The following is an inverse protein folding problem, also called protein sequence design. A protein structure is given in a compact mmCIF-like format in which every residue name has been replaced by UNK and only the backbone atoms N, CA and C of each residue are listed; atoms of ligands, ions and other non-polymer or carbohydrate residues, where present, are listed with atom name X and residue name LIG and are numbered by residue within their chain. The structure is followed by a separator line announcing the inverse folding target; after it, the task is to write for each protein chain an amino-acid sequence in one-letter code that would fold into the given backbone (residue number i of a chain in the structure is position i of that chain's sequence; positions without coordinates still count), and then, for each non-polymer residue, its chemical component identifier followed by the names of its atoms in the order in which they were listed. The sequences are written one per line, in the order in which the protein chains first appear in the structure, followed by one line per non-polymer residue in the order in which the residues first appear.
data_IF_072892341780
#
_entry.id   IF_072892341780
#
_cell.length_a   1.000
_cell.length_b   1.000
_cell.length_c   1.000
_cell.angle_alpha   90.00
_cell.angle_beta   90.00
_cell.angle_gamma   90.00
#
_symmetry.space_group_name_H-M   'P 1'
#
loop_
_entity.id
_entity.type
_entity.pdbx_description
1 polymer ?
#
# COMPACT_ATOMS: atom_id res chain seq x y z
N UNK A 1 -12.83 9.91 -3.56
CA UNK A 1 -13.79 9.57 -2.56
C UNK A 1 -15.17 10.25 -3.09
N UNK A 2 -16.26 9.41 -3.15
CA UNK A 2 -17.62 9.69 -2.74
C UNK A 2 -18.17 10.42 -3.93
N UNK A 3 -18.79 9.67 -4.89
CA UNK A 3 -19.93 9.91 -5.82
C UNK A 3 -20.70 8.59 -6.28
N UNK A 4 -19.96 7.66 -5.83
CA UNK A 4 -20.84 6.57 -5.98
C UNK A 4 -22.06 6.27 -4.86
N UNK A 5 -20.94 6.32 -4.01
CA UNK A 5 -21.24 6.11 -2.41
C UNK A 5 -22.92 6.82 -1.98
N UNK A 6 -22.58 8.18 -2.59
CA UNK A 6 -24.27 8.98 -2.43
C UNK A 6 -24.89 8.76 -3.58
N UNK A 7 -25.27 7.97 -4.52
CA UNK A 7 -25.55 7.78 -5.57
C UNK A 7 -26.61 6.15 -4.66
N UNK A 8 -25.80 5.98 -4.09
CA UNK A 8 -26.48 4.51 -3.45
C UNK A 8 -27.40 4.90 -2.42
N UNK A 9 -26.86 5.96 -1.65
CA UNK A 9 -27.53 6.36 -0.58
C UNK A 9 -29.24 6.86 -0.30
N UNK A 10 -28.87 7.76 -1.49
CA UNK A 10 -29.88 9.01 -1.45
C UNK A 10 -30.96 8.70 -2.91
N UNK A 11 -30.76 7.08 -3.65
CA UNK A 11 -31.71 7.30 -4.51
C UNK A 11 -32.16 5.66 -4.43
N UNK A 12 -33.59 5.70 -4.40
CA UNK A 12 -34.35 4.33 -4.25
C UNK A 12 -33.94 3.38 -2.86
N UNK A 13 -35.33 2.95 -2.33
CA UNK A 13 -35.08 2.30 -0.85
C UNK A 13 -34.49 1.40 -0.56
N UNK A 14 -33.79 0.95 -0.13
CA UNK A 14 -33.06 -0.45 0.81
C UNK A 14 -33.37 -1.25 -0.18
N UNK A 15 -32.49 -1.38 -1.36
CA UNK A 15 -32.61 -2.32 -2.48
C UNK A 15 -30.78 -3.11 -2.06
N UNK A 16 -30.90 -4.30 -1.65
CA UNK A 16 -29.33 -5.20 -1.53
C UNK A 16 -28.89 -4.89 -2.33
N UNK A 17 -27.56 -4.56 -2.59
CA UNK A 17 -26.64 -4.26 -3.94
C UNK A 17 -25.24 -5.25 -3.68
N UNK A 18 -24.86 -6.11 -4.00
CA UNK A 18 -23.55 -6.52 -4.19
C UNK A 18 -22.82 -6.15 -5.35
N UNK A 19 -21.89 -5.00 -5.41
CA UNK A 19 -21.28 -4.13 -6.21
C UNK A 19 -22.25 -3.43 -7.29
N UNK A 20 -22.41 -3.79 -8.17
CA UNK A 20 -23.46 -3.55 -9.41
C UNK A 20 -24.62 -4.13 -9.32
N UNK A 21 -25.06 -5.61 -9.13
CA UNK A 21 -25.76 -6.33 -8.64
C UNK A 21 -26.84 -6.17 -7.50
N UNK A 22 -28.35 -5.71 -7.94
CA UNK A 22 -29.30 -5.57 -6.89
C UNK A 22 -30.24 -7.03 -6.87
N UNK A 23 -30.10 -7.51 -5.83
CA UNK A 23 -31.05 -8.17 -5.16
C UNK A 23 -32.49 -7.87 -5.08
N UNK A 24 -33.48 -8.71 -5.16
CA UNK A 24 -34.95 -8.91 -5.29
C UNK A 24 -35.13 -8.72 -3.89
N UNK A 25 -34.46 -9.52 -2.83
CA UNK A 25 -34.83 -9.78 -1.54
C UNK A 25 -33.61 -10.01 -0.85
N UNK A 26 -33.04 -10.06 0.20
CA UNK A 26 -32.29 -10.42 1.15
C UNK A 26 -32.71 -11.05 2.20
N UNK A 27 -32.14 -12.70 1.89
CA UNK A 27 -33.23 -13.53 3.02
C UNK A 27 -31.92 -13.32 3.93
N UNK A 28 -30.70 -13.90 3.91
CA UNK A 28 -29.83 -13.98 5.41
C UNK A 28 -29.00 -12.47 4.97
N UNK A 29 -28.47 -11.93 5.97
CA UNK A 29 -27.52 -11.17 6.84
C UNK A 29 -26.85 -11.41 7.58
N UNK A 30 -25.52 -12.10 8.10
CA UNK A 30 -24.62 -12.65 8.52
C UNK A 30 -23.62 -11.96 9.00
N UNK A 31 -23.37 -10.75 9.87
CA UNK A 31 -21.72 -10.53 10.04
C UNK A 31 -21.06 -10.94 11.16
N UNK A 32 -19.75 -11.78 10.77
CA UNK A 32 -19.23 -12.35 11.89
C UNK A 32 -17.56 -11.17 11.97
N UNK A 33 -17.95 -10.61 13.43
CA UNK A 33 -16.42 -10.16 13.86
C UNK A 33 -15.54 -11.06 14.71
N UNK A 34 -14.66 -11.47 14.56
CA UNK A 34 -13.65 -12.43 15.15
C UNK A 34 -12.52 -11.55 16.06
N UNK A 35 -11.60 -11.78 17.20
CA UNK A 35 -10.85 -11.23 17.52
C UNK A 35 -9.54 -12.18 18.20
N UNK A 36 -8.44 -12.58 17.95
CA UNK A 36 -7.41 -13.50 19.00
C UNK A 36 -7.14 -12.60 20.16
N UNK A 37 -7.33 -13.28 21.55
CA UNK A 37 -6.91 -12.29 22.80
C UNK A 37 -6.24 -13.36 22.73
N UNK A 38 -4.42 -12.79 23.64
CA UNK A 38 -3.61 -13.66 23.88
C UNK A 38 -4.01 -13.95 25.17
N UNK A 39 -3.61 -15.24 25.97
CA UNK A 39 -3.62 -15.65 27.05
C UNK A 39 -2.92 -16.72 27.88
N UNK A 40 -1.92 -16.14 29.05
CA UNK A 40 -1.39 -16.32 29.73
C UNK A 40 -1.93 -16.88 31.44
N UNK A 41 -1.93 -18.70 31.42
CA UNK A 41 -1.89 -19.05 32.86
C UNK A 41 -0.96 -18.67 33.38
N UNK A 42 -1.18 -18.15 34.54
CA UNK A 42 -0.41 -18.24 35.71
C UNK A 42 -0.72 -19.14 37.02
N UNK A 43 0.40 -19.51 38.25
CA UNK A 43 0.58 -20.54 38.73
C UNK A 43 -0.39 -20.71 39.73
N UNK A 44 -0.86 -19.37 40.66
CA UNK A 44 -2.38 -19.91 40.69
C UNK A 44 -3.68 -20.20 40.28
N UNK A 45 -3.41 -20.53 38.93
CA UNK A 45 -4.97 -20.90 38.36
C UNK A 45 -5.26 -20.00 37.53
N UNK A 46 -5.19 -18.89 37.61
CA UNK A 46 -5.85 -16.86 36.85
C UNK A 46 -5.16 -17.23 35.88
N UNK A 47 -5.87 -16.75 34.63
CA UNK A 47 -5.24 -16.65 33.31
C UNK A 47 -5.65 -14.71 33.13
N UNK A 48 -4.31 -14.35 32.63
CA UNK A 48 -4.55 -12.87 32.09
C UNK A 48 -4.02 -12.62 30.49
N UNK A 49 -4.59 -11.70 30.43
CA UNK A 49 -4.50 -11.21 28.81
C UNK A 49 -3.88 -10.18 28.69
N UNK A 50 -2.78 -9.89 28.06
CA UNK A 50 -2.27 -8.73 27.55
C UNK A 50 -2.73 -7.78 25.80
N UNK A 51 -2.63 -8.64 25.39
CA UNK A 51 -3.01 -8.52 23.60
C UNK A 51 -4.30 -8.90 22.97
N UNK A 52 -4.58 -8.28 22.49
CA UNK A 52 -5.88 -8.63 21.39
C UNK A 52 -5.63 -8.10 20.12
N UNK A 53 -5.88 -9.40 19.18
CA UNK A 53 -5.80 -8.96 17.93
C UNK A 53 -6.84 -9.09 16.86
N UNK A 54 -6.99 -7.99 16.02
CA UNK A 54 -8.72 -8.35 15.19
C UNK A 54 -8.30 -8.82 13.98
N UNK A 55 -8.72 -9.66 13.74
CA UNK A 55 -9.51 -10.81 12.68
C UNK A 55 -9.82 -10.03 11.74
N UNK A 56 -9.76 -10.70 10.31
CA UNK A 56 -10.96 -10.15 9.24
C UNK A 56 -12.40 -10.52 9.44
N UNK A 57 -13.09 -9.33 9.20
CA UNK A 57 -14.37 -9.34 9.27
C UNK A 57 -15.00 -10.19 8.10
N UNK A 58 -16.26 -11.22 8.61
CA UNK A 58 -17.03 -11.60 7.61
C UNK A 58 -18.01 -11.91 6.96
N UNK A 59 -18.66 -11.48 5.90
CA UNK A 59 -20.02 -11.67 5.84
C UNK A 59 -20.57 -12.53 4.77
N UNK A 60 -21.64 -13.33 5.09
CA UNK A 60 -22.34 -13.94 4.45
C UNK A 60 -23.69 -13.49 4.33
N UNK A 61 -24.12 -13.65 2.86
CA UNK A 61 -24.94 -13.18 2.45
C UNK A 61 -26.10 -14.47 1.89
N UNK A 62 -27.08 -13.99 2.06
CA UNK A 62 -27.92 -15.17 0.85
C UNK A 62 -29.12 -13.90 0.72
N UNK A 63 -29.60 -14.34 -0.70
CA UNK A 63 -30.52 -13.53 -1.43
C UNK A 63 -31.20 -13.99 -2.33
N UNK A 64 -32.22 -13.83 -3.00
CA UNK A 64 -32.65 -14.16 -4.51
C UNK A 64 -32.99 -12.66 -5.43
N UNK A 65 -32.94 -13.31 -6.10
CA UNK A 65 -33.19 -12.53 -8.06
C UNK A 65 -34.38 -13.36 -8.35
N UNK A 66 -35.41 -12.73 -8.56
CA UNK A 66 -36.67 -12.78 -9.32
C UNK A 66 -36.95 -12.62 -11.22
N UNK A 67 -37.03 -13.46 -11.86
CA UNK A 67 -36.95 -13.16 -13.34
C UNK A 67 -38.34 -12.38 -13.27
N UNK A 68 -39.11 -11.84 -12.61
CA UNK A 68 -40.54 -11.69 -13.12
C UNK A 68 -40.60 -10.47 -13.59
N UNK A 69 -40.98 -11.14 -14.83
CA UNK A 69 -41.16 -9.35 -16.01
C UNK A 69 -42.34 -9.06 -15.40
N UNK A 70 -42.44 -7.51 -15.77
CA UNK A 70 -43.53 -6.62 -15.55
C UNK A 70 -44.89 -7.33 -16.30
N UNK A 71 -46.21 -7.05 -16.41
CA UNK A 71 -47.10 -7.66 -17.05
C UNK A 71 -46.81 -7.11 -18.11
N UNK A 72 -46.50 -6.44 -18.77
CA UNK A 72 -45.88 -6.32 -20.56
C UNK A 72 -44.89 -6.60 -21.16
N UNK A 73 -44.15 -7.88 -20.08
CA UNK A 73 -42.49 -7.79 -20.68
C UNK A 73 -41.87 -9.26 -20.08
N UNK A 74 -42.98 -10.06 -20.25
CA UNK A 74 -42.82 -11.51 -19.69
C UNK A 74 -41.58 -12.66 -20.23
N UNK A 75 -40.87 -12.15 -21.18
CA UNK A 75 -39.91 -12.47 -21.56
C UNK A 75 -38.57 -12.42 -21.42
N UNK A 76 -38.68 -11.13 -20.41
CA UNK A 76 -37.62 -10.26 -20.11
C UNK A 76 -37.05 -11.09 -19.04
N UNK A 77 -37.49 -11.72 -18.39
CA UNK A 77 -37.16 -12.52 -17.25
C UNK A 77 -36.25 -12.87 -16.50
N UNK A 78 -36.09 -13.99 -17.90
CA UNK A 78 -34.98 -15.17 -18.09
C UNK A 78 -33.78 -13.99 -18.81
N UNK A 79 -33.82 -13.01 -19.06
CA UNK A 79 -32.73 -12.19 -19.46
C UNK A 79 -31.83 -11.57 -18.20
N UNK A 80 -32.94 -11.31 -17.70
CA UNK A 80 -32.57 -10.46 -15.91
C UNK A 80 -31.66 -11.66 -15.40
N UNK A 81 -32.08 -13.21 -15.26
CA UNK A 81 -31.23 -14.04 -14.45
C UNK A 81 -30.22 -14.02 -15.03
N UNK A 82 -30.15 -14.55 -16.41
CA UNK A 82 -28.98 -14.83 -17.32
C UNK A 82 -28.03 -13.74 -16.99
N UNK A 83 -28.10 -11.99 -16.96
CA UNK A 83 -27.48 -11.02 -17.10
C UNK A 83 -26.99 -11.51 -15.10
N UNK A 84 -27.74 -11.64 -14.12
CA UNK A 84 -27.61 -11.35 -13.03
C UNK A 84 -26.36 -12.23 -13.04
N UNK A 85 -26.29 -13.75 -13.36
CA UNK A 85 -25.59 -14.72 -12.98
C UNK A 85 -24.40 -14.72 -13.94
N UNK A 86 -24.31 -14.24 -14.65
CA UNK A 86 -23.27 -13.72 -15.55
C UNK A 86 -22.15 -12.21 -14.94
N UNK A 87 -23.13 -11.82 -14.60
CA UNK A 87 -22.37 -10.17 -13.71
C UNK A 87 -21.97 -10.94 -12.42
N UNK A 88 -22.44 -11.95 -11.94
CA UNK A 88 -21.60 -12.99 -10.34
C UNK A 88 -20.45 -13.36 -10.61
N UNK A 89 -20.68 -13.85 -12.04
CA UNK A 89 -19.28 -14.76 -12.64
C UNK A 89 -18.33 -13.73 -13.52
N UNK A 90 -18.82 -12.92 -13.71
CA UNK A 90 -17.36 -11.69 -13.74
C UNK A 90 -17.08 -10.91 -12.45
N UNK A 91 -17.73 -10.79 -11.93
CA UNK A 91 -17.23 -10.34 -10.17
C UNK A 91 -16.41 -11.35 -9.95
N UNK A 92 -16.66 -12.12 -9.60
CA UNK A 92 -15.72 -13.53 -9.10
C UNK A 92 -14.15 -13.01 -10.12
N UNK A 93 -14.14 -13.52 -11.15
CA UNK A 93 -13.95 -13.49 -12.14
C UNK A 93 -12.45 -12.28 -11.89
N UNK A 94 -12.93 -11.05 -11.79
CA UNK A 94 -11.74 -9.84 -11.91
C UNK A 94 -11.49 -9.77 -10.32
N UNK A 95 -12.03 -10.29 -9.37
CA UNK A 95 -11.12 -10.75 -7.65
C UNK A 95 -10.82 -8.96 -7.35
N UNK A 96 -11.61 -8.37 -7.69
CA UNK A 96 -11.91 -6.93 -7.14
C UNK A 96 -12.63 -7.09 -6.11
N UNK A 97 -12.09 -5.43 -5.33
CA UNK A 97 -13.26 -5.58 -3.94
C UNK A 97 -13.90 -5.29 -4.48
N UNK A 98 -15.26 -5.22 -3.57
CA UNK A 98 -16.75 -4.82 -3.79
C UNK A 98 -17.28 -4.09 -2.78
N UNK A 99 -18.19 -3.12 -2.79
CA UNK A 99 -18.70 -2.91 -2.03
C UNK A 99 -20.02 -3.06 -1.99
N UNK A 100 -20.65 -3.87 -0.83
CA UNK A 100 -21.96 -4.14 -0.78
C UNK A 100 -22.97 -3.33 0.47
N UNK A 101 -24.21 -3.14 -0.29
CA UNK A 101 -24.91 -2.26 0.34
C UNK A 101 -26.14 -2.58 0.92
N UNK A 102 -26.16 -3.11 2.26
CA UNK A 102 -27.62 -3.76 2.56
C UNK A 102 -28.40 -2.35 3.42
N UNK A 103 -29.77 -3.36 3.79
CA UNK A 103 -30.59 -2.05 4.44
C UNK A 103 -30.29 -1.43 5.84
N UNK A 104 -29.05 -2.43 6.29
CA UNK A 104 -28.67 -2.14 7.76
C UNK A 104 -27.25 -1.26 7.76
N UNK A 105 -26.44 -1.91 6.73
CA UNK A 105 -25.00 -0.99 6.24
C UNK A 105 -24.35 -1.20 5.34
N UNK A 106 -23.39 -0.12 5.87
CA UNK A 106 -22.26 -0.28 3.81
C UNK A 106 -20.68 -0.96 4.00
N UNK A 107 -20.61 -2.04 3.40
CA UNK A 107 -19.37 -3.06 3.83
C UNK A 107 -18.80 -2.83 2.65
N UNK A 108 -17.54 -1.85 2.68
CA UNK A 108 -16.51 -1.42 2.09
C UNK A 108 -15.72 -2.51 1.69
N UNK A 109 -14.68 -2.60 0.79
CA UNK A 109 -13.81 -2.83 0.93
C UNK A 109 -13.37 -4.93 1.08
N UNK A 110 -14.59 -5.30 0.68
CA UNK A 110 -14.61 -6.51 1.13
C UNK A 110 -14.57 -7.40 -0.34
N UNK A 111 -13.63 -8.47 -0.26
CA UNK A 111 -13.56 -9.86 -1.44
C UNK A 111 -14.80 -10.57 -0.86
N UNK A 112 -14.52 -11.50 -2.64
CA UNK A 112 -15.67 -12.40 -2.65
C UNK A 112 -15.10 -14.01 -2.44
N UNK A 113 -15.26 -14.54 -1.21
CA UNK A 113 -14.86 -15.96 -0.63
C UNK A 113 -15.69 -16.99 -1.68
N UNK A 114 -16.89 -17.20 -1.86
CA UNK A 114 -17.58 -17.56 -1.96
C UNK A 114 -18.51 -17.44 -2.77
N UNK A 115 -19.25 -18.28 -3.93
CA UNK A 115 -20.05 -17.42 -4.78
C UNK A 115 -20.88 -18.76 -5.19
N UNK A 116 -22.15 -18.87 -4.73
CA UNK A 116 -23.10 -20.17 -4.80
C UNK A 116 -24.26 -19.57 -5.64
N UNK A 117 -24.88 -19.95 -6.48
CA UNK A 117 -25.93 -19.57 -7.45
C UNK A 117 -26.35 -20.94 -7.86
N UNK A 118 -27.72 -20.84 -7.18
CA UNK A 118 -28.68 -22.36 -7.59
C UNK A 118 -29.66 -21.59 -8.18
N UNK A 119 -30.16 -22.61 -8.50
CA UNK A 119 -31.63 -22.53 -9.03
C UNK A 119 -32.45 -24.24 -9.13
N UNK A 120 -33.53 -23.85 -8.46
CA UNK A 120 -34.31 -25.12 -8.09
C UNK A 120 -35.54 -24.75 -9.52
N UNK A 121 -35.82 -26.10 -9.85
CA UNK A 121 -37.56 -26.25 -10.34
C UNK A 121 -38.90 -25.84 -9.82
N UNK A 122 -38.47 -26.23 -8.22
CA UNK A 122 -39.67 -26.09 -7.38
C UNK A 122 -39.99 -24.14 -7.12
N UNK A 123 -38.99 -24.06 -7.18
CA UNK A 123 -38.79 -22.23 -6.97
C UNK A 123 -38.85 -21.29 -8.18
N UNK A 124 -39.31 -21.52 -9.65
CA UNK A 124 -40.39 -20.84 -10.18
C UNK A 124 -38.70 -20.53 -11.42
N UNK A 125 -38.96 -18.94 -11.54
CA UNK A 125 -38.09 -18.04 -12.18
C UNK A 125 -37.15 -17.51 -11.29
N UNK A 126 -36.45 -17.98 -10.38
CA UNK A 126 -35.78 -17.87 -9.61
C UNK A 126 -34.40 -18.22 -9.34
N UNK A 127 -32.99 -17.18 -8.70
CA UNK A 127 -31.92 -17.79 -8.37
C UNK A 127 -31.66 -17.26 -7.29
N UNK A 128 -31.34 -18.36 -6.38
CA UNK A 128 -30.74 -18.11 -4.89
C UNK A 128 -29.51 -17.89 -5.01
N UNK A 129 -28.70 -16.78 -4.14
CA UNK A 129 -27.93 -16.55 -4.43
C UNK A 129 -27.12 -16.89 -2.81
N UNK A 130 -26.10 -17.30 -2.95
CA UNK A 130 -25.23 -17.56 -1.33
C UNK A 130 -24.27 -16.88 -1.89
N UNK A 131 -23.54 -15.77 -0.73
CA UNK A 131 -22.11 -15.45 -1.41
C UNK A 131 -21.57 -15.16 0.70
N UNK A 132 -20.07 -15.35 0.55
CA UNK A 132 -19.52 -15.27 1.70
C UNK A 132 -18.58 -14.36 0.88
N UNK A 133 -18.24 -13.28 1.40
CA UNK A 133 -17.27 -12.03 1.87
C UNK A 133 -15.81 -11.65 3.09
N UNK A 134 -14.74 -11.50 2.96
CA UNK A 134 -13.84 -11.00 3.34
C UNK A 134 -13.48 -9.68 3.50
N UNK A 135 -13.29 -9.29 4.67
CA UNK A 135 -13.13 -7.81 4.15
C UNK A 135 -11.56 -7.62 4.06
N UNK A 136 -11.10 -6.73 3.39
CA UNK A 136 -9.64 -6.80 2.95
C UNK A 136 -8.93 -5.52 3.41
N UNK A 137 -8.21 -5.34 4.49
CA UNK A 137 -7.42 -4.58 5.52
C UNK A 137 -6.64 -4.18 4.46
N UNK A 138 -6.56 -2.71 4.42
CA UNK A 138 -5.48 -1.84 3.93
C UNK A 138 -4.76 -1.32 4.63
N UNK A 139 -3.13 -2.23 4.69
CA UNK A 139 -2.02 -0.83 5.67
C UNK A 139 -1.92 -0.07 4.92
N UNK A 140 -1.94 1.31 5.44
CA UNK A 140 -1.07 2.54 4.75
C UNK A 140 0.39 2.12 5.57
N UNK A 141 1.09 2.29 4.75
CA UNK A 141 2.96 2.80 5.20
C UNK A 141 3.08 4.23 5.44
N UNK A 142 3.72 4.38 6.42
CA UNK A 142 4.15 5.64 7.03
C UNK A 142 5.58 5.77 6.79
N UNK A 143 6.01 6.68 6.46
CA UNK A 143 7.26 6.98 5.51
C UNK A 143 7.71 8.07 6.42
N UNK A 144 8.97 7.59 7.10
CA UNK A 144 9.53 8.46 8.25
C UNK A 144 10.57 9.23 6.99
N UNK A 145 10.84 10.37 7.26
CA UNK A 145 12.55 10.82 6.50
C UNK A 145 13.52 10.74 7.87
N UNK A 146 13.86 10.18 7.41
CA UNK A 146 15.42 10.08 8.41
C UNK A 146 16.15 10.85 8.33
N UNK A 147 16.32 11.69 9.68
CA UNK A 147 17.11 13.29 9.38
C UNK A 147 18.10 12.44 8.24
N UNK A 148 19.03 13.42 7.67
CA UNK A 148 20.53 13.76 7.17
C UNK A 148 21.48 13.52 8.43
N UNK A 149 22.21 12.00 8.17
CA UNK A 149 23.42 12.03 9.10
C UNK A 149 24.06 13.19 9.06
N UNK A 150 24.28 14.03 9.82
CA UNK A 150 25.45 15.09 9.99
C UNK A 150 26.75 14.29 10.55
N UNK A 151 27.05 13.50 9.17
CA UNK A 151 28.73 13.64 8.61
C UNK A 151 29.40 14.81 8.60
N UNK A 152 29.44 15.56 9.98
CA UNK A 152 30.71 16.86 9.73
C UNK A 152 32.05 15.84 10.08
N UNK A 153 33.11 15.51 9.02
CA UNK A 153 34.53 15.48 9.52
C UNK A 153 35.02 16.55 8.34
N UNK A 154 34.75 18.37 8.57
CA UNK A 154 35.78 18.76 8.08
C UNK A 154 37.42 18.36 8.94
N UNK A 155 37.99 17.22 8.89
CA UNK A 155 39.06 17.24 9.33
C UNK A 155 40.08 17.44 8.24
N UNK A 156 39.96 18.82 7.78
CA UNK A 156 41.61 18.99 6.65
C UNK A 156 42.27 18.34 7.36
N UNK A 157 43.06 17.43 6.75
CA UNK A 157 44.54 16.95 7.16
C UNK A 157 45.46 17.82 6.12
N UNK A 158 46.34 18.19 7.11
CA UNK A 158 47.44 19.55 6.36
C UNK A 158 48.64 18.45 5.23
N UNK A 159 47.25 17.98 3.92
CA UNK A 159 48.36 17.64 3.17
C UNK A 159 49.16 18.83 2.16
N UNK A 160 50.30 18.18 2.83
CA UNK A 160 51.46 19.93 2.00
C UNK A 160 51.42 20.02 0.90
N UNK A 161 51.37 21.66 0.62
CA UNK A 161 51.46 21.87 -0.74
C UNK A 161 53.20 22.42 -0.97
N UNK A 162 53.38 21.29 -1.76
CA UNK A 162 54.50 20.91 -2.52
C UNK A 162 54.31 20.87 -4.18
N UNK A 163 54.88 22.51 -4.92
CA UNK A 163 54.79 22.14 -5.59
C UNK A 163 54.81 24.49 -6.39
N UNK A 164 55.68 25.05 -6.12
CA UNK A 164 56.17 26.10 -6.73
C UNK A 164 57.40 26.03 -7.18
N UNK A 165 57.52 25.88 -8.91
CA UNK A 165 58.65 26.07 -9.73
C UNK A 165 59.02 27.32 -9.88
N UNK A 166 60.17 27.09 -9.85
CA UNK A 166 61.55 27.90 -9.77
C UNK A 166 62.23 28.30 -11.33
N UNK A 167 61.87 29.89 -12.06
CA UNK A 167 62.70 29.97 -12.58
C UNK A 167 63.25 29.10 -13.77
N UNK A 168 62.48 30.11 -15.09
CA UNK A 168 62.66 30.10 -16.18
C UNK A 168 64.38 31.27 -16.38
N UNK A 169 65.33 30.06 -16.77
CA UNK A 169 66.35 31.32 -17.47
C UNK A 169 66.83 31.66 -18.62
N UNK A 170 66.62 33.06 -18.85
CA UNK A 170 66.91 33.99 -20.39
C UNK A 170 67.96 34.46 -20.53
N UNK A 171 68.54 33.77 -21.62
CA UNK A 171 70.14 33.69 -22.22
C UNK A 171 70.54 35.02 -22.56
N UNK A 172 71.09 35.76 -22.44
CA UNK A 172 71.33 37.66 -22.57
C UNK A 172 73.19 37.52 -22.13
N UNK A 173 74.35 37.58 -22.89
CA UNK A 173 75.54 38.35 -22.83
C UNK A 173 76.08 39.27 -23.59
N UNK A 174 77.06 40.07 -23.57
CA UNK A 174 77.16 40.59 -22.61
C UNK A 174 77.29 41.96 -21.81
N UNK A 175 78.12 42.48 -20.75
CA UNK A 175 79.31 43.35 -21.26
C UNK A 175 79.93 43.79 -19.72
N UNK A 176 81.75 43.62 -19.62
CA UNK A 176 82.43 44.22 -19.38
C UNK A 176 82.50 45.37 -18.32
N UNK A 177 82.83 45.53 -16.99
CA UNK A 177 83.66 46.69 -16.72
C UNK A 177 83.83 46.38 -14.90
N UNK A 178 84.69 46.12 -14.25
CA UNK A 178 84.95 46.36 -12.88
C UNK A 178 84.68 44.94 -11.97
N UNK A 179 85.24 44.23 -11.90
CA UNK A 179 87.00 44.30 -11.22
C UNK A 179 86.89 45.24 -9.67
N UNK A 180 86.67 44.43 -8.66
CA UNK A 180 87.79 43.86 -7.57
C UNK A 180 87.33 43.54 -6.49
N UNK A 181 88.04 42.57 -6.14
CA UNK A 181 87.68 41.99 -4.38
C UNK A 181 86.69 40.68 -4.32
N UNK A 182 87.54 39.26 -4.61
CA UNK A 182 86.96 38.57 -3.94
C UNK A 182 88.75 37.93 -4.22
N UNK A 183 89.90 38.49 -3.86
CA UNK A 183 91.00 37.21 -3.49
C UNK A 183 90.88 37.00 -2.48
N UNK A 184 91.50 35.93 -2.17
CA UNK A 184 91.17 34.62 -1.48
C UNK A 184 90.50 33.84 -0.69
N UNK A 185 90.18 32.64 -1.43
CA UNK A 185 90.58 31.51 -1.00
C UNK A 185 91.79 31.74 -0.58
N UNK A 186 92.33 30.90 0.90
CA UNK A 186 93.52 30.45 0.94
C UNK A 186 93.11 29.95 2.40
N UNK A 187 93.47 28.71 2.93
CA UNK A 187 93.14 27.64 3.81
C UNK A 187 94.19 27.87 4.74
N UNK A 188 93.23 27.40 6.52
CA UNK A 188 94.38 26.28 7.38
C UNK A 188 94.18 26.91 8.31
N UNK A 189 93.84 25.60 8.89
CA UNK A 189 93.69 24.75 10.37
C UNK A 189 92.97 25.61 11.74
N UNK A 190 92.51 25.34 12.13
CA UNK A 190 92.88 23.93 13.75
C UNK A 190 92.10 24.62 14.62
N UNK A 191 91.26 23.64 15.33
CA UNK A 191 91.54 23.62 16.88
C UNK A 191 90.69 24.67 17.90
N UNK A 192 89.72 24.51 18.75
CA UNK A 192 90.36 24.14 20.08
C UNK A 192 89.53 25.10 20.93
N UNK A 193 88.52 24.64 21.68
CA UNK A 193 87.78 25.19 23.31
C UNK A 193 87.18 26.63 22.70
#
# INVERSE_FOLDING_TARGET
MSIVNLLFSALAGKRTTIGVLELDALLTENTSLSSQITEYPIEDGTVISDHITRESERLSLSGVITGAGTLFNVGLGKYKLIAAKETLRELHAKRELVTIVTGLDVYEDFAIESLEIERNSDDGERLNISAEFRKIQKVTLRKEEVPPEKAAPNAKGKAGQTKAKTGKAQTGKPTNTQAQKITKFGEWSGKKE
#
